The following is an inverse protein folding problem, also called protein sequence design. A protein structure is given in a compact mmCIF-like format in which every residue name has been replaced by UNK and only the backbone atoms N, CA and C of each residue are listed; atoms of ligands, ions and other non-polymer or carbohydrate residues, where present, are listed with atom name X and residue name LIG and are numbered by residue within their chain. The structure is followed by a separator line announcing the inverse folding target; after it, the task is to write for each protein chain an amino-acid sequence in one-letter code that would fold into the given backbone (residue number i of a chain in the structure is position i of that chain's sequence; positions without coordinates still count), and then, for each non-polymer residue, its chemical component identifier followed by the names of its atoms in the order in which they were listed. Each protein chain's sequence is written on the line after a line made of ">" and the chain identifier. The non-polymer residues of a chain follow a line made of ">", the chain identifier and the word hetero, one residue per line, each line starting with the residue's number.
data_IF_725310617106
#
_entry.id   IF_725310617106
#
_cell.length_a   1.000
_cell.length_b   1.000
_cell.length_c   1.000
_cell.angle_alpha   90.00
_cell.angle_beta   90.00
_cell.angle_gamma   90.00
#
_symmetry.space_group_name_H-M   'P 1'
#
loop_
_entity.id
_entity.type
_entity.pdbx_description
1 polymer ?
#
# COMPACT_ATOMS: atom_id res chain seq x y z
N UNK A 1 1.18 20.91 -30.05
CA UNK A 1 2.00 21.23 -29.13
C UNK A 1 1.58 22.80 -28.94
N UNK A 2 1.77 23.60 -27.80
CA UNK A 2 1.65 23.00 -26.28
C UNK A 2 0.60 22.64 -25.66
N UNK A 3 0.36 21.29 -25.25
CA UNK A 3 -0.41 20.52 -24.77
C UNK A 3 -0.53 21.29 -23.32
N UNK A 4 -0.97 22.05 -22.39
CA UNK A 4 -0.49 22.22 -20.98
C UNK A 4 -1.77 21.41 -20.25
N UNK A 5 -1.36 20.18 -19.26
CA UNK A 5 -2.04 20.03 -18.66
C UNK A 5 -1.42 18.56 -18.24
N UNK A 6 -0.20 18.95 -17.70
CA UNK A 6 0.23 17.38 -16.33
C UNK A 6 -0.11 17.80 -15.26
N UNK A 7 -1.78 17.44 -14.78
CA UNK A 7 -1.91 17.68 -13.48
C UNK A 7 -1.72 16.25 -12.98
N UNK A 8 -1.88 15.84 -11.67
CA UNK A 8 -1.52 14.84 -10.78
C UNK A 8 -2.16 13.40 -11.58
N UNK A 9 -3.17 13.53 -12.57
CA UNK A 9 -4.05 12.42 -12.81
C UNK A 9 -3.49 11.94 -14.35
N UNK A 10 -2.71 11.96 -14.66
CA UNK A 10 -2.41 11.56 -16.25
C UNK A 10 -0.74 10.90 -15.87
N UNK A 11 -0.83 9.09 -15.29
CA UNK A 11 0.31 8.58 -15.33
C UNK A 11 -0.31 7.54 -16.06
N UNK A 12 -0.59 8.09 -17.23
CA UNK A 12 -1.06 7.05 -18.69
C UNK A 12 0.10 6.41 -19.06
N UNK A 13 -0.17 5.49 -19.13
CA UNK A 13 0.92 4.22 -20.03
C UNK A 13 2.36 4.06 -19.88
N UNK A 14 2.91 5.53 -19.38
CA UNK A 14 4.42 5.34 -19.60
C UNK A 14 5.26 5.48 -18.43
N UNK A 15 4.65 5.39 -17.43
CA UNK A 15 5.18 5.93 -15.85
C UNK A 15 5.89 5.06 -15.39
N UNK A 16 7.49 4.74 -16.03
CA UNK A 16 8.42 4.02 -14.91
C UNK A 16 8.51 4.92 -13.67
N UNK A 17 7.78 4.78 -12.64
CA UNK A 17 7.96 5.27 -11.40
C UNK A 17 8.63 4.83 -10.61
N UNK A 18 9.56 4.31 -10.46
CA UNK A 18 10.61 3.82 -10.02
C UNK A 18 10.45 3.35 -8.44
N UNK A 19 9.81 4.63 -7.50
CA UNK A 19 9.38 4.84 -6.42
C UNK A 19 8.30 6.03 -6.06
N UNK A 20 8.10 5.47 -5.13
CA UNK A 20 6.20 6.33 -4.88
C UNK A 20 6.31 6.84 -3.07
N UNK A 21 5.93 7.85 -2.59
CA UNK A 21 5.38 8.11 -0.89
C UNK A 21 4.32 7.40 -1.01
N UNK A 22 3.18 7.78 -1.70
CA UNK A 22 1.76 7.69 -1.24
C UNK A 22 1.24 6.54 -2.36
N UNK A 23 0.13 6.06 -2.21
CA UNK A 23 -0.76 5.77 -3.53
C UNK A 23 -1.42 6.32 -4.42
N UNK A 24 -1.30 7.42 -4.38
CA UNK A 24 -1.61 8.62 -5.86
C UNK A 24 -0.91 8.44 -6.71
N UNK A 25 0.71 8.22 -6.38
CA UNK A 25 1.70 8.57 -7.49
C UNK A 25 1.27 6.82 -8.05
N UNK A 26 0.80 6.04 -7.80
CA UNK A 26 0.67 4.70 -8.10
C UNK A 26 -0.90 4.57 -9.35
N UNK A 27 -0.62 3.65 -10.31
CA UNK A 27 -2.21 3.66 -11.32
C UNK A 27 -3.34 3.08 -9.96
N UNK A 28 -4.18 2.92 -10.52
CA UNK A 28 -5.97 3.13 -9.40
C UNK A 28 -5.61 1.42 -8.82
N UNK A 29 -4.92 0.53 -9.88
CA UNK A 29 -4.50 -0.69 -9.60
C UNK A 29 -3.60 -1.24 -8.57
N UNK A 30 -3.00 -0.31 -8.59
CA UNK A 30 -1.47 -0.99 -7.85
C UNK A 30 -1.70 0.07 -6.31
N UNK A 31 -0.42 0.14 -5.19
CA UNK A 31 -0.19 0.46 -3.79
C UNK A 31 1.18 0.73 -4.20
N UNK A 32 1.68 2.29 -3.33
CA UNK A 32 3.06 2.57 -3.01
C UNK A 32 3.16 1.11 -1.77
N UNK A 33 4.11 0.07 -2.10
CA UNK A 33 4.56 -0.85 -1.78
C UNK A 33 5.83 -0.51 -0.52
N UNK A 34 6.03 -0.67 0.70
CA UNK A 34 7.06 -0.22 1.21
C UNK A 34 7.93 -1.41 2.45
N UNK A 35 8.67 -1.18 2.60
CA UNK A 35 9.06 -1.97 3.66
C UNK A 35 8.28 -2.67 4.80
N UNK A 36 8.37 -3.49 5.66
CA UNK A 36 7.79 -3.51 6.82
C UNK A 36 8.52 -2.47 7.99
N UNK A 37 7.09 -2.02 8.36
CA UNK A 37 7.55 -0.73 9.76
C UNK A 37 7.90 0.64 9.03
N UNK A 38 7.78 0.51 7.97
CA UNK A 38 8.32 2.31 6.87
C UNK A 38 7.07 2.58 6.43
N UNK A 39 5.98 2.72 7.16
CA UNK A 39 4.99 3.48 6.69
C UNK A 39 5.11 5.06 5.98
N UNK A 40 6.13 5.88 6.21
CA UNK A 40 6.17 6.69 5.81
C UNK A 40 7.35 6.76 4.59
N UNK A 41 7.86 5.69 4.63
CA UNK A 41 9.34 5.73 3.52
C UNK A 41 9.03 5.76 2.46
N UNK A 42 9.70 5.17 1.55
CA UNK A 42 9.92 5.65 -0.41
C UNK A 42 9.42 3.96 -0.55
N UNK A 43 8.44 3.76 -1.32
CA UNK A 43 7.96 2.63 -1.91
C UNK A 43 8.12 2.36 -2.96
N UNK A 44 8.02 0.88 -3.79
CA UNK A 44 7.31 1.06 -5.38
C UNK A 44 6.22 0.44 -5.31
N UNK A 45 5.90 0.96 -6.61
CA UNK A 45 4.63 0.82 -6.99
C UNK A 45 4.29 -0.51 -7.39
N UNK A 46 3.69 -1.25 -6.75
CA UNK A 46 2.93 -2.83 -7.03
C UNK A 46 1.79 -3.17 -6.96
N UNK A 47 1.23 -4.11 -7.96
CA UNK A 47 -0.20 -4.17 -7.72
C UNK A 47 -0.72 -4.83 -6.73
N UNK A 48 -2.17 -4.32 -6.57
CA UNK A 48 -2.60 -4.68 -5.30
C UNK A 48 -3.38 -6.69 -5.58
N UNK A 49 -2.62 -7.18 -5.15
CA UNK A 49 -3.38 -9.00 -5.47
C UNK A 49 -4.84 -9.10 -5.45
N UNK A 50 -5.71 -9.06 -6.29
CA UNK A 50 -6.88 -9.45 -6.69
C UNK A 50 -7.92 -10.76 -5.33
N UNK A 51 -6.81 -10.95 -5.13
CA UNK A 51 -6.81 -12.66 -3.88
C UNK A 51 -6.09 -13.08 -3.36
N UNK A 52 -6.34 -13.41 -2.40
CA UNK A 52 -5.49 -14.09 -0.87
C UNK A 52 -5.71 -15.30 -0.56
N UNK A 53 -4.67 -15.88 -0.09
CA UNK A 53 -4.65 -17.46 0.79
C UNK A 53 -5.83 -16.88 1.96
N UNK A 54 -6.45 -18.16 2.16
CA UNK A 54 -6.86 -18.34 3.71
C UNK A 54 -6.01 -18.63 4.98
N UNK A 55 -5.17 -17.88 4.88
CA UNK A 55 -3.93 -18.10 5.69
C UNK A 55 -3.70 -17.30 7.02
N UNK A 56 -4.50 -17.63 8.21
CA UNK A 56 -4.59 -16.57 8.92
C UNK A 56 -3.10 -16.01 9.98
N UNK A 57 -2.40 -15.21 9.67
CA UNK A 57 -1.23 -14.81 10.21
C UNK A 57 -1.11 -13.22 10.46
N UNK A 58 -1.70 -12.96 11.46
CA UNK A 58 -2.21 -11.30 11.49
C UNK A 58 -0.90 -10.46 11.79
N UNK A 59 -1.77 -9.21 10.74
CA UNK A 59 -0.45 -8.25 10.58
C UNK A 59 -1.24 -6.77 11.03
N UNK A 60 0.14 -5.72 11.37
CA UNK A 60 -0.57 -4.56 11.74
C UNK A 60 -0.86 -3.38 11.02
N UNK A 61 -1.19 -2.54 10.27
CA UNK A 61 -1.23 -2.20 9.43
C UNK A 61 -0.87 -0.51 9.46
N UNK A 62 0.24 0.05 8.21
CA UNK A 62 0.27 1.50 8.98
C UNK A 62 -1.35 2.60 9.33
N UNK A 63 -2.42 2.11 9.06
CA UNK A 63 -3.36 2.67 8.98
C UNK A 63 -3.93 2.12 10.85
N UNK A 64 -3.76 1.58 11.79
CA UNK A 64 -3.78 0.79 12.78
C UNK A 64 -4.74 -0.47 12.95
N UNK A 65 -4.83 -0.82 11.61
CA UNK A 65 -5.86 -1.77 11.16
C UNK A 65 -5.03 -3.13 11.16
N UNK A 66 -5.55 -4.35 11.91
CA UNK A 66 -5.08 -5.64 11.90
C UNK A 66 -5.97 -6.30 10.45
N UNK A 67 -5.42 -6.93 9.84
CA UNK A 67 -5.67 -7.43 8.58
C UNK A 67 -4.86 -8.98 9.22
N UNK A 68 -5.67 -10.33 8.78
CA UNK A 68 -5.44 -11.38 8.22
C UNK A 68 -4.71 -12.24 8.10
N UNK A 69 -3.57 -11.53 7.00
CA UNK A 69 -2.25 -11.65 6.60
C UNK A 69 -1.84 -9.99 5.92
N UNK A 70 -0.69 -9.94 5.43
CA UNK A 70 0.00 -8.70 4.90
C UNK A 70 -0.53 -9.28 3.60
N UNK A 71 -1.15 -10.25 2.75
CA UNK A 71 -1.40 -10.13 0.87
C UNK A 71 -2.89 -9.56 1.50
N UNK A 72 -4.05 -9.67 2.22
CA UNK A 72 -5.18 -8.39 2.79
C UNK A 72 -4.52 -7.34 2.78
N UNK A 73 -3.77 -6.78 3.67
CA UNK A 73 -3.11 -5.82 3.94
C UNK A 73 -2.73 -5.10 2.62
N UNK A 74 -2.04 -5.70 1.57
CA UNK A 74 -1.29 -5.24 -0.01
C UNK A 74 -2.72 -5.19 -0.95
N UNK A 75 -3.79 -6.11 -0.28
CA UNK A 75 -4.87 -5.66 -1.55
C UNK A 75 -6.06 -4.61 -1.04
N UNK A 76 -5.91 -4.16 0.33
CA UNK A 76 -6.18 -2.62 0.63
C UNK A 76 -5.33 -1.84 0.61
N UNK A 77 -4.43 -2.10 -0.05
CA UNK A 77 -3.27 -0.76 -0.33
C UNK A 77 -2.89 -0.08 0.86
N UNK A 78 -2.45 -1.15 1.75
CA UNK A 78 -1.87 -0.53 3.45
C UNK A 78 -0.74 -1.60 3.30
N UNK A 79 0.42 -0.78 3.68
CA UNK A 79 1.55 -1.08 4.07
C UNK A 79 1.49 -1.51 5.58
N UNK A 80 2.28 -2.64 6.05
CA UNK A 80 2.56 -3.50 7.16
C UNK A 80 3.08 -2.73 7.59
N UNK A 81 3.19 -2.41 9.37
CA UNK A 81 3.62 -1.81 10.64
C UNK A 81 4.25 -2.58 11.41
N UNK A 82 3.91 -3.36 11.84
CA UNK A 82 4.52 -4.86 11.99
C UNK A 82 4.14 -6.16 11.83
N UNK A 83 4.75 -7.48 11.99
CA UNK A 83 3.90 -8.29 11.55
C UNK A 83 3.22 -8.92 13.08
N UNK A 84 2.52 -8.87 13.40
CA UNK A 84 1.65 -9.49 14.41
C UNK A 84 0.38 -8.47 14.33
N UNK A 85 -0.59 -8.98 14.87
CA UNK A 85 -2.03 -8.22 15.13
C UNK A 85 -1.95 -6.49 15.47
N UNK A 86 -2.17 -5.56 15.74
CA UNK A 86 -2.49 -4.28 16.04
C UNK A 86 -2.82 -4.36 17.57
N UNK A 87 -1.82 -3.84 18.69
CA UNK A 87 -2.53 -4.00 19.92
C UNK A 87 -3.49 -3.16 20.24
N UNK A 88 -4.74 -3.84 20.47
CA UNK A 88 -6.10 -3.06 20.28
C UNK A 88 -5.65 -2.52 22.07
N UNK A 89 -5.75 -1.30 22.28
CA UNK A 89 -5.62 -0.55 23.54
C UNK A 89 -6.87 -0.58 23.85
N UNK A 90 -7.24 -1.92 24.02
CA UNK A 90 -8.64 -2.12 24.43
C UNK A 90 -7.96 -3.05 26.06
N UNK A 91 -7.62 -2.50 27.47
CA UNK A 91 -8.01 -2.84 28.56
C UNK A 91 -7.70 -2.36 29.78
N UNK A 92 -7.86 -1.59 30.42
CA UNK A 92 -9.23 -2.23 31.39
C UNK A 92 -9.72 -0.55 31.08
#
# INVERSE_FOLDING_TARGET
>A
EPDQGEGPDTCALDCKVASCKTNLECSKSAYCAKKVGDCDGIGTCALRPSSCPDVVKPVCGCDMQTYDNSCWAAHAGVNVLFEKACEVWWGP
#
